data_IF_286712337822
#
_entry.id   IF_286712337822
#
_cell.length_a   1.000
_cell.length_b   1.000
_cell.length_c   1.000
_cell.angle_alpha   90.00
_cell.angle_beta   90.00
_cell.angle_gamma   90.00
#
_symmetry.space_group_name_H-M   'P 1'
#
loop_
_entity.id
_entity.type
_entity.pdbx_description
1 polymer ?
#
# COMPACT_ATOMS: atom_id res chain seq x y z
N UNK A 1 -12.66 15.46 -17.19
CA UNK A 1 -12.91 14.45 -16.25
C UNK A 1 -13.77 13.38 -17.12
N UNK A 2 -13.62 12.12 -16.91
CA UNK A 2 -14.82 11.46 -17.29
C UNK A 2 -15.60 10.81 -15.58
N UNK A 3 -16.63 11.77 -15.69
CA UNK A 3 -17.54 11.66 -14.39
C UNK A 3 -18.40 10.15 -14.73
N UNK A 4 -18.44 9.50 -15.64
CA UNK A 4 -18.79 7.97 -15.70
C UNK A 4 -17.85 7.45 -15.43
N UNK A 5 -16.62 7.34 -15.52
CA UNK A 5 -15.34 6.24 -15.02
C UNK A 5 -15.43 6.53 -13.34
N UNK A 6 -15.73 7.71 -12.73
CA UNK A 6 -15.60 7.68 -11.71
C UNK A 6 -16.72 7.34 -10.39
N UNK A 7 -18.06 7.04 -11.31
CA UNK A 7 -19.12 7.01 -10.79
C UNK A 7 -18.94 5.51 -10.90
N UNK A 8 -18.26 4.71 -11.58
CA UNK A 8 -18.30 3.13 -11.89
C UNK A 8 -17.22 2.46 -11.08
N UNK A 9 -16.52 3.40 -10.79
CA UNK A 9 -15.04 3.42 -9.86
C UNK A 9 -15.41 2.99 -7.94
N UNK A 10 -16.65 3.82 -8.14
CA UNK A 10 -17.26 4.34 -6.55
C UNK A 10 -18.19 3.25 -6.51
N UNK A 11 -18.93 2.61 -7.43
CA UNK A 11 -20.10 1.46 -7.11
C UNK A 11 -18.93 -0.22 -7.46
N UNK A 12 -17.91 0.18 -7.61
CA UNK A 12 -17.17 -1.42 -7.84
C UNK A 12 -16.14 -1.44 -6.70
N UNK A 13 -16.10 -0.05 -5.85
CA UNK A 13 -15.29 0.04 -4.60
C UNK A 13 -16.29 -0.18 -3.44
N UNK A 14 -17.70 0.24 -3.49
CA UNK A 14 -18.90 -0.49 -2.25
C UNK A 14 -19.11 -2.27 -2.55
N UNK A 15 -19.34 -2.34 -4.03
CA UNK A 15 -19.26 -3.72 -4.19
C UNK A 15 -18.54 -4.86 -3.89
N UNK A 16 -17.37 -4.16 -3.58
CA UNK A 16 -16.16 -4.84 -3.23
C UNK A 16 -16.24 -4.64 -1.67
N UNK A 17 -16.66 -3.77 -0.77
CA UNK A 17 -16.57 -3.45 0.63
C UNK A 17 -17.54 -4.38 1.11
N UNK A 18 -18.48 -4.67 0.52
CA UNK A 18 -19.38 -6.00 1.05
C UNK A 18 -19.18 -6.81 0.50
N UNK A 19 -18.33 -7.67 -0.37
CA UNK A 19 -18.22 -8.64 -0.08
C UNK A 19 -17.04 -8.97 0.55
N UNK A 20 -15.97 -7.73 0.88
CA UNK A 20 -14.88 -8.22 1.96
C UNK A 20 -16.11 -8.16 3.46
N UNK A 21 -16.81 -7.17 3.83
CA UNK A 21 -17.21 -8.00 5.11
C UNK A 21 -18.35 -8.70 5.13
N UNK A 22 -19.00 -9.53 4.23
CA UNK A 22 -19.64 -11.02 4.29
C UNK A 22 -19.18 -12.04 3.85
N UNK A 23 -17.83 -11.40 3.23
CA UNK A 23 -17.20 -13.35 3.13
C UNK A 23 -15.49 -13.07 3.44
N UNK A 24 -15.20 -14.43 3.98
CA UNK A 24 -13.87 -14.30 4.58
C UNK A 24 -12.89 -14.35 3.48
N UNK A 25 -12.61 -12.75 3.36
CA UNK A 25 -11.90 -12.82 1.87
C UNK A 25 -10.82 -11.61 2.46
N UNK A 26 -9.63 -11.47 1.39
CA UNK A 26 -8.74 -9.98 1.99
C UNK A 26 -8.48 -9.69 0.26
N UNK A 27 -7.72 -8.23 0.30
CA UNK A 27 -7.97 -7.92 -1.11
C UNK A 27 -6.59 -7.20 -0.92
N UNK A 28 -5.61 -7.66 -1.72
CA UNK A 28 -4.46 -6.81 -2.44
C UNK A 28 -4.74 -5.51 -2.85
N UNK A 29 -4.53 -4.56 -2.53
CA UNK A 29 -4.05 -3.04 -3.13
C UNK A 29 -2.73 -2.47 -2.81
N UNK A 30 -2.53 -1.89 -4.53
CA UNK A 30 -1.56 -1.18 -4.78
C UNK A 30 -1.86 0.13 -4.61
N UNK A 31 -1.75 0.74 -3.08
CA UNK A 31 -2.22 2.25 -2.66
C UNK A 31 -1.26 2.99 -3.32
N UNK A 32 -0.63 3.01 -4.07
CA UNK A 32 -0.16 4.45 -5.03
C UNK A 32 -0.74 4.40 -6.04
N UNK A 33 -1.37 3.44 -6.36
CA UNK A 33 -2.28 3.52 -7.63
C UNK A 33 -1.37 3.19 -9.35
N UNK A 34 0.12 3.63 -8.26
CA UNK A 34 1.13 3.90 -9.91
C UNK A 34 2.51 3.14 -9.50
N UNK A 35 3.27 2.90 -10.38
CA UNK A 35 4.54 2.28 -10.15
C UNK A 35 5.79 3.66 -9.46
N UNK A 36 6.66 3.56 -8.90
CA UNK A 36 7.27 4.59 -8.45
C UNK A 36 8.32 4.56 -9.16
N UNK A 37 9.02 3.66 -10.10
CA UNK A 37 10.57 3.84 -10.74
C UNK A 37 11.47 4.16 -10.19
N UNK A 38 11.75 3.55 -8.46
CA UNK A 38 12.53 3.77 -8.08
C UNK A 38 12.74 4.97 -7.46
N UNK A 39 11.92 5.84 -7.71
CA UNK A 39 11.58 7.15 -7.04
C UNK A 39 11.35 7.55 -5.53
N UNK A 40 11.04 6.22 -4.76
CA UNK A 40 10.59 5.62 -3.30
C UNK A 40 8.81 5.91 -3.00
N UNK A 41 8.04 6.03 -1.93
CA UNK A 41 6.70 5.90 -1.68
C UNK A 41 6.26 7.22 -2.47
N UNK A 42 5.54 6.97 -3.43
CA UNK A 42 4.16 7.82 -3.79
C UNK A 42 3.13 8.41 -3.08
N UNK A 43 2.54 9.42 -3.25
CA UNK A 43 1.46 9.39 -2.27
C UNK A 43 0.42 8.21 -2.38
N UNK A 44 0.33 8.12 -1.41
CA UNK A 44 -1.10 7.28 -1.27
C UNK A 44 -2.59 6.94 -2.06
N UNK A 45 -3.26 6.79 -2.89
CA UNK A 45 -4.48 6.57 -3.12
C UNK A 45 -5.93 6.52 -1.77
N UNK A 46 -6.87 7.67 -1.46
CA UNK A 46 -7.79 7.40 -0.66
C UNK A 46 -8.72 6.46 -1.25
N UNK A 47 -8.75 5.88 -2.49
CA UNK A 47 -9.81 4.80 -2.54
C UNK A 47 -9.91 3.68 -1.70
N UNK A 48 -8.37 3.28 -1.45
CA UNK A 48 -7.93 1.33 -0.73
C UNK A 48 -8.93 1.76 1.04
N UNK A 49 -8.24 3.02 1.03
CA UNK A 49 -8.90 3.32 2.60
C UNK A 49 -10.04 3.42 3.09
N UNK A 50 -11.20 4.17 2.33
CA UNK A 50 -12.11 4.61 1.93
C UNK A 50 -13.30 3.00 1.81
N UNK A 51 -12.68 2.38 0.97
CA UNK A 51 -12.81 0.62 1.17
C UNK A 51 -12.86 0.26 2.27
N UNK A 52 -11.87 0.35 2.87
CA UNK A 52 -11.63 -0.68 4.27
C UNK A 52 -12.62 0.18 5.47
N UNK A 53 -12.71 1.36 5.17
CA UNK A 53 -13.24 1.92 6.34
C UNK A 53 -14.78 1.36 5.97
N UNK A 54 -15.18 1.29 4.51
CA UNK A 54 -16.73 1.12 4.52
C UNK A 54 -17.00 -0.54 4.61
N UNK A 55 -15.82 -1.41 4.41
CA UNK A 55 -16.04 -2.76 4.90
C UNK A 55 -15.79 -2.96 6.38
N UNK A 56 -15.21 -2.46 7.18
CA UNK A 56 -14.92 -2.39 8.46
C UNK A 56 -13.79 -3.28 8.93
N UNK A 57 -12.75 -3.65 7.88
CA UNK A 57 -11.74 -4.24 7.80
C UNK A 57 -10.80 -3.96 8.31
N UNK A 58 -9.55 -4.25 9.07
CA UNK A 58 -8.25 -3.71 8.89
C UNK A 58 -7.13 -3.83 8.17
N UNK A 59 -6.78 -2.35 7.76
CA UNK A 59 -5.51 -2.26 6.86
C UNK A 59 -4.21 -3.16 7.29
N UNK A 60 -3.88 -4.12 6.19
CA UNK A 60 -1.88 -4.18 6.37
C UNK A 60 -1.35 -3.53 5.73
N UNK A 61 -0.26 -2.59 6.23
CA UNK A 61 0.42 -1.96 4.90
C UNK A 61 1.54 -2.92 5.03
N UNK A 62 2.15 -3.46 3.00
CA UNK A 62 3.06 -4.13 3.25
C UNK A 62 3.69 -3.57 2.35
N UNK A 63 5.30 -3.28 3.14
CA UNK A 63 6.57 -2.50 2.00
C UNK A 63 7.45 -3.43 1.77
N UNK A 64 8.28 -2.99 1.02
CA UNK A 64 9.31 -3.53 0.08
C UNK A 64 10.23 -2.35 0.10
N UNK A 65 11.72 -3.08 0.15
CA UNK A 65 12.70 -1.70 -0.17
C UNK A 65 12.66 -1.53 -1.67
N UNK A 66 13.78 -0.44 -1.79
CA UNK A 66 14.25 0.09 -3.26
C UNK A 66 15.10 -0.62 -3.97
N UNK A 67 14.15 -2.16 -4.24
CA UNK A 67 14.89 -3.33 -4.98
C UNK A 67 15.37 -2.21 -6.41
N UNK A 68 14.64 -1.47 -6.92
CA UNK A 68 14.84 -1.02 -8.28
C UNK A 68 16.24 -0.73 -8.51
N UNK A 69 16.79 0.24 -7.48
CA UNK A 69 18.31 0.86 -7.50
C UNK A 69 19.21 -0.35 -7.48
N UNK A 70 19.09 -1.49 -6.77
CA UNK A 70 19.92 -2.06 -6.65
C UNK A 70 20.28 -3.68 -7.23
N UNK A 71 18.60 -3.40 -8.46
CA UNK A 71 18.59 -5.15 -8.97
C UNK A 71 18.80 -4.70 -10.33
N UNK A 72 19.99 -6.07 -10.57
CA UNK A 72 20.43 -5.96 -11.97
C UNK A 72 20.17 -7.54 -12.65
N UNK A 73 19.09 -7.28 -13.51
CA UNK A 73 18.42 -8.37 -14.33
C UNK A 73 19.46 -9.18 -15.14
N UNK A 74 20.36 -8.44 -15.46
CA UNK A 74 21.24 -8.77 -16.31
C UNK A 74 22.26 -9.34 -15.91
N UNK A 75 22.51 -10.11 -14.15
CA UNK A 75 23.49 -10.81 -13.40
C UNK A 75 23.26 -11.68 -12.44
N UNK A 76 23.87 -12.72 -12.19
CA UNK A 76 23.60 -13.74 -11.83
C UNK A 76 23.04 -13.57 -10.47
N UNK A 77 23.33 -12.38 -9.89
CA UNK A 77 23.43 -11.96 -8.29
C UNK A 77 22.66 -10.54 -8.69
N UNK A 78 21.33 -10.75 -8.78
CA UNK A 78 20.63 -9.32 -9.30
C UNK A 78 20.57 -8.44 -7.91
N UNK A 79 20.64 -8.91 -6.50
CA UNK A 79 20.11 -8.11 -5.45
C UNK A 79 19.11 -9.08 -4.61
N UNK A 80 18.46 -8.39 -3.97
CA UNK A 80 17.66 -8.89 -2.56
C UNK A 80 16.51 -7.75 -2.73
N UNK A 81 15.25 -8.61 -2.82
CA UNK A 81 14.08 -7.51 -2.30
C UNK A 81 13.56 -8.26 -1.05
N UNK A 82 13.36 -7.32 -0.25
CA UNK A 82 13.23 -7.55 1.22
C UNK A 82 11.61 -6.93 1.38
N UNK A 83 10.76 -7.83 1.75
CA UNK A 83 9.88 -7.35 2.07
C UNK A 83 8.83 -7.72 3.91
N UNK A 84 8.16 -6.46 4.28
CA UNK A 84 7.90 -6.65 5.44
C UNK A 84 6.58 -6.60 5.78
N UNK A 85 5.72 -6.98 6.53
CA UNK A 85 4.26 -6.73 6.59
C UNK A 85 4.45 -5.42 8.14
N UNK A 86 3.84 -4.78 8.21
CA UNK A 86 3.22 -3.98 9.53
C UNK A 86 2.32 -4.26 10.27
N UNK A 87 2.06 -4.25 11.61
CA UNK A 87 0.94 -4.55 11.77
C UNK A 87 -0.28 -3.81 11.55
N UNK A 88 -1.46 -4.52 12.19
CA UNK A 88 -2.85 -3.97 11.45
C UNK A 88 -3.53 -2.48 11.67
N UNK A 89 -3.89 -1.95 10.99
CA UNK A 89 -4.26 -0.74 11.62
C UNK A 89 -5.77 -0.51 11.67
N UNK A 90 -6.78 -0.65 12.79
CA UNK A 90 -8.31 -1.11 12.87
C UNK A 90 -8.55 0.24 12.05
N UNK A 91 -10.29 -0.10 11.59
CA UNK A 91 -10.31 1.10 10.64
C UNK A 91 -11.81 1.38 11.48
N UNK A 92 -12.39 0.37 12.88
CA UNK A 92 -13.51 0.29 12.83
C UNK A 92 -13.82 1.54 13.63
N UNK A 93 -14.95 2.22 13.54
CA UNK A 93 -15.81 3.06 13.91
C UNK A 93 -15.21 4.50 13.36
N UNK A 94 -14.52 4.69 12.65
CA UNK A 94 -14.32 5.57 11.34
C UNK A 94 -14.75 5.89 10.24
N UNK A 95 -14.89 7.20 9.80
CA UNK A 95 -15.57 7.24 8.33
C UNK A 95 -14.87 7.73 7.60
N UNK A 96 -15.31 8.78 6.72
CA UNK A 96 -14.77 9.22 5.72
C UNK A 96 -14.56 10.70 5.79
N UNK A 97 -14.16 11.25 7.30
CA UNK A 97 -14.06 12.24 7.49
C UNK A 97 -12.44 11.95 8.20
N UNK A 98 -12.58 10.32 8.80
CA UNK A 98 -10.97 10.18 9.18
C UNK A 98 -10.21 9.51 8.44
N UNK A 99 -9.94 9.31 6.86
CA UNK A 99 -9.35 9.18 6.22
C UNK A 99 -8.60 9.85 5.77
N UNK A 100 -8.16 11.14 6.10
CA UNK A 100 -7.01 11.98 5.41
C UNK A 100 -5.65 11.35 6.93
N UNK A 101 -6.24 11.33 7.79
CA UNK A 101 -5.49 11.39 9.20
C UNK A 101 -5.05 10.01 8.83
N UNK A 102 -5.60 8.72 8.47
CA UNK A 102 -5.93 7.13 8.30
C UNK A 102 -4.66 7.13 7.14
N UNK A 103 -4.34 8.09 5.85
CA UNK A 103 -3.71 8.21 5.04
C UNK A 103 -2.62 8.65 5.96
N UNK A 104 -2.10 9.48 6.35
CA UNK A 104 -0.90 10.36 6.58
C UNK A 104 -0.71 9.06 7.59
N UNK A 105 -0.78 8.89 8.45
CA UNK A 105 -0.61 7.68 9.73
C UNK A 105 -0.06 6.31 8.64
N UNK A 106 -0.64 5.88 8.00
CA UNK A 106 -0.51 4.62 6.99
C UNK A 106 1.41 4.78 6.18
N UNK A 107 0.66 6.21 5.87
CA UNK A 107 2.19 6.56 4.94
C UNK A 107 3.41 7.33 5.72
N UNK A 108 3.73 7.25 6.59
CA UNK A 108 4.39 7.54 7.78
C UNK A 108 5.05 6.50 8.29
N UNK A 109 4.30 5.53 8.62
CA UNK A 109 4.91 3.56 9.43
C UNK A 109 5.29 3.60 8.07
N UNK A 110 4.78 3.07 6.69
CA UNK A 110 5.20 2.78 5.45
C UNK A 110 6.48 3.35 4.86
N UNK A 111 6.83 4.88 5.30
CA UNK A 111 7.88 5.55 4.48
C UNK A 111 9.47 5.21 5.94
N UNK A 112 8.83 4.74 7.14
CA UNK A 112 9.57 4.19 8.30
C UNK A 112 10.17 3.14 7.92
N UNK A 113 9.47 2.37 7.54
CA UNK A 113 9.47 0.88 7.22
C UNK A 113 10.93 0.72 6.18
N UNK A 114 10.69 1.30 4.97
CA UNK A 114 10.94 1.26 3.43
C UNK A 114 12.22 1.47 3.84
N UNK A 115 12.73 2.84 4.59
CA UNK A 115 14.15 3.49 5.07
C UNK A 115 14.76 2.58 5.89
N UNK A 116 14.19 1.72 7.05
CA UNK A 116 14.68 0.90 7.30
C UNK A 116 15.51 -0.45 6.36
N UNK A 117 14.40 -1.01 5.29
CA UNK A 117 14.94 -2.01 4.34
C UNK A 117 15.00 -1.51 3.31
N UNK A 118 15.65 0.06 3.07
CA UNK A 118 16.66 0.15 2.23
C UNK A 118 18.31 0.13 2.65
N UNK A 119 18.42 0.66 4.32
CA UNK A 119 19.49 0.35 5.32
C UNK A 119 19.81 -0.70 5.05
N UNK A 120 19.20 -2.08 5.55
CA UNK A 120 19.48 -3.41 5.46
C UNK A 120 19.57 -3.93 3.75
N UNK A 121 18.97 -3.47 2.96
CA UNK A 121 19.55 -3.92 1.19
C UNK A 121 20.42 -3.34 0.75
N UNK A 122 20.91 -1.90 1.21
CA UNK A 122 21.87 -1.23 1.14
C UNK A 122 23.38 -2.21 1.99
N UNK A 123 23.47 -2.52 2.64
CA UNK A 123 24.50 -3.65 4.08
C UNK A 123 24.74 -4.65 2.51
N UNK A 124 24.16 -5.31 1.96
CA UNK A 124 23.97 -6.46 1.22
C UNK A 124 24.20 -5.84 -0.42
N UNK A 125 24.36 -5.11 -0.77
CA UNK A 125 24.40 -5.04 -2.19
C UNK A 125 26.08 -3.75 -1.59
N UNK A 126 26.76 -3.58 -0.63
CA UNK A 126 28.09 -2.90 -0.80
C UNK A 126 29.23 -3.86 -0.55
N UNK A 127 28.59 -5.34 -0.85
CA UNK A 127 29.84 -6.15 -1.10
C UNK A 127 29.71 -6.65 -2.75
#
# INVERSE_FOLDING_TARGET
VDRGNAIKAKKAMLTTADTLQHKDMSLWVFAEGTRGHGKGLQPLKKGAFLMAINAGVPIIPICSNNYVRGMRLNRWHSGNVIIRSLPPIPTTGMTSADVPALMADCQARMAACIDELDREGGTTLAR
#
